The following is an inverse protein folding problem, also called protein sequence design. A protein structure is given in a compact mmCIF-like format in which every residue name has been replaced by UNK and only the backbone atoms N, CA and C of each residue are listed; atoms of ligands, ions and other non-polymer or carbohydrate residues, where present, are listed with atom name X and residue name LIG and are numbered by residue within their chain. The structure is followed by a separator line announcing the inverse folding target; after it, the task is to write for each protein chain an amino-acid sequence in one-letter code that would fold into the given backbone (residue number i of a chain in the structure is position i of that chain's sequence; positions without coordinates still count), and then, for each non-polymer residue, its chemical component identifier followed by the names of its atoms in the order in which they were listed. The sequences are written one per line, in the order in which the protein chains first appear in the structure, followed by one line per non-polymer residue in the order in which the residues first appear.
data_IF_240894352036
#
_entry.id   IF_240894352036
#
_cell.length_a   1.000
_cell.length_b   1.000
_cell.length_c   1.000
_cell.angle_alpha   90.00
_cell.angle_beta   90.00
_cell.angle_gamma   90.00
#
_symmetry.space_group_name_H-M   'P 1'
#
loop_
_entity.id
_entity.type
_entity.pdbx_description
1 polymer ?
#
# COMPACT_ATOMS: atom_id res chain seq x y z
N UNK A 1 37.27 10.07 -27.90
CA UNK A 1 37.23 10.04 -26.39
C UNK A 1 37.81 8.86 -26.42
N UNK A 2 39.25 9.59 -25.17
CA UNK A 2 40.14 8.04 -24.90
C UNK A 2 39.95 7.30 -23.53
N UNK A 3 40.23 5.89 -23.65
CA UNK A 3 39.70 5.09 -22.50
C UNK A 3 40.25 5.63 -21.35
N UNK A 4 41.21 6.55 -21.43
CA UNK A 4 41.38 7.05 -20.06
C UNK A 4 40.72 8.36 -19.65
N UNK A 5 40.00 9.25 -20.49
CA UNK A 5 39.12 10.47 -19.96
C UNK A 5 38.25 9.40 -19.45
N UNK A 6 37.04 8.16 -19.99
CA UNK A 6 36.46 7.48 -19.60
C UNK A 6 36.81 7.19 -18.01
N UNK A 7 37.67 6.53 -17.87
CA UNK A 7 38.73 6.05 -16.78
C UNK A 7 38.51 7.36 -15.34
N UNK A 8 39.05 8.30 -16.02
CA UNK A 8 39.46 9.21 -15.09
C UNK A 8 37.42 9.99 -14.82
N UNK A 9 36.59 10.19 -15.70
CA UNK A 9 35.52 10.64 -15.30
C UNK A 9 34.65 9.94 -14.19
N UNK A 10 34.58 8.20 -14.50
CA UNK A 10 34.26 7.32 -14.10
C UNK A 10 34.84 7.35 -12.59
N UNK A 11 36.14 7.45 -12.12
CA UNK A 11 36.42 7.74 -10.76
C UNK A 11 36.24 8.88 -10.09
N UNK A 12 36.00 10.15 -10.71
CA UNK A 12 35.51 11.52 -10.53
C UNK A 12 34.20 11.28 -9.85
N UNK A 13 33.43 10.81 -10.99
CA UNK A 13 31.73 10.89 -10.59
C UNK A 13 31.35 9.61 -9.27
N UNK A 14 32.59 8.87 -9.07
CA UNK A 14 32.45 7.64 -8.11
C UNK A 14 32.95 8.41 -6.78
N UNK A 15 34.22 9.64 -6.52
CA UNK A 15 34.58 10.25 -6.05
C UNK A 15 33.25 11.16 -5.43
N UNK A 16 32.55 11.83 -6.08
CA UNK A 16 31.51 13.34 -5.80
C UNK A 16 30.57 12.05 -5.31
N UNK A 17 29.45 10.77 -5.68
CA UNK A 17 28.54 9.98 -5.06
C UNK A 17 29.44 9.55 -3.87
N UNK A 18 30.39 9.45 -3.44
CA UNK A 18 30.74 9.27 -2.07
C UNK A 18 31.21 10.14 -0.84
N UNK A 19 31.30 11.62 -1.44
CA UNK A 19 31.06 13.10 -0.83
C UNK A 19 30.20 12.88 -0.22
N UNK A 20 30.03 13.92 0.88
CA UNK A 20 28.66 13.94 1.68
C UNK A 20 28.11 15.22 1.13
N UNK A 21 26.86 15.77 1.14
CA UNK A 21 25.95 16.80 0.64
C UNK A 21 26.43 17.90 0.64
N UNK A 22 27.48 18.36 1.41
CA UNK A 22 28.00 19.58 1.98
C UNK A 22 28.92 19.69 0.73
N UNK A 23 30.03 18.73 0.14
CA UNK A 23 30.87 18.46 -0.90
C UNK A 23 30.27 19.15 -2.34
N UNK A 24 29.22 18.28 -2.14
CA UNK A 24 28.05 18.29 -3.48
C UNK A 24 27.84 19.69 -4.01
N UNK A 25 27.01 20.13 -3.02
CA UNK A 25 26.71 21.88 -2.77
C UNK A 25 27.68 22.50 -3.23
N UNK A 26 28.65 22.30 -2.51
CA UNK A 26 29.73 23.78 -3.02
C UNK A 26 30.08 23.28 -4.65
N UNK A 27 30.10 22.33 -4.81
CA UNK A 27 30.81 21.81 -6.29
C UNK A 27 29.74 22.38 -6.98
N UNK A 28 28.51 22.20 -6.51
CA UNK A 28 27.23 23.00 -7.84
C UNK A 28 27.24 24.64 -7.89
N UNK A 29 27.32 25.06 -6.08
CA UNK A 29 27.88 26.65 -6.10
C UNK A 29 28.94 26.98 -7.32
N UNK A 30 30.21 26.27 -6.96
CA UNK A 30 30.87 27.10 -7.88
C UNK A 30 30.44 26.55 -9.05
N UNK A 31 29.62 26.08 -9.95
CA UNK A 31 28.58 26.50 -11.30
C UNK A 31 27.75 27.70 -11.45
N UNK A 32 27.75 28.03 -10.10
CA UNK A 32 26.68 28.86 -10.49
C UNK A 32 25.40 28.83 -10.28
N UNK A 33 25.42 27.72 -10.03
CA UNK A 33 23.75 26.96 -9.54
C UNK A 33 23.30 27.06 -7.88
N UNK A 34 22.22 27.87 -7.81
CA UNK A 34 21.52 28.01 -6.40
C UNK A 34 21.13 26.55 -6.10
N UNK A 35 21.84 25.99 -4.80
CA UNK A 35 21.56 24.65 -4.41
C UNK A 35 20.12 24.68 -3.59
N UNK A 36 20.07 26.24 -2.81
CA UNK A 36 18.90 26.38 -2.28
C UNK A 36 17.58 26.38 -3.09
N UNK A 37 17.71 26.92 -4.03
CA UNK A 37 16.02 26.44 -5.05
C UNK A 37 15.73 25.14 -5.73
N UNK A 38 17.23 24.21 -5.43
CA UNK A 38 17.36 23.29 -6.43
C UNK A 38 16.57 21.92 -5.25
N UNK A 39 17.05 22.48 -3.42
CA UNK A 39 16.40 21.71 -3.05
C UNK A 39 15.26 21.87 -2.65
N UNK A 40 14.66 23.31 -2.93
CA UNK A 40 13.30 23.78 -2.68
C UNK A 40 12.54 23.05 -3.69
N UNK A 41 13.45 23.06 -5.10
CA UNK A 41 12.12 22.37 -6.22
C UNK A 41 12.21 20.61 -5.85
N UNK A 42 12.97 20.23 -5.47
CA UNK A 42 13.22 19.14 -5.53
C UNK A 42 12.59 18.72 -3.79
N UNK A 43 12.50 19.42 -2.47
CA UNK A 43 11.50 18.88 -1.69
C UNK A 43 9.66 19.12 -2.15
N UNK A 44 9.45 20.38 -3.13
CA UNK A 44 8.31 20.60 -3.06
C UNK A 44 7.72 19.24 -4.14
N UNK A 45 8.25 18.22 -4.87
CA UNK A 45 8.28 17.66 -5.85
C UNK A 45 8.72 15.99 -5.34
N UNK A 46 9.24 15.84 -4.40
CA UNK A 46 8.82 14.95 -3.59
C UNK A 46 7.80 15.04 -2.74
N UNK A 47 7.07 15.54 -2.12
CA UNK A 47 5.98 15.78 -1.64
C UNK A 47 4.81 15.46 -2.06
N UNK A 48 4.54 16.01 -3.53
CA UNK A 48 3.58 16.02 -4.59
C UNK A 48 3.71 14.88 -5.32
N UNK A 49 4.93 14.01 -5.32
CA UNK A 49 4.82 12.55 -6.06
C UNK A 49 4.30 11.66 -5.01
N UNK A 50 5.14 11.80 -3.79
CA UNK A 50 4.89 10.90 -2.28
C UNK A 50 3.04 10.93 -2.04
N UNK A 51 1.98 12.34 -2.52
CA UNK A 51 1.48 12.40 -1.91
C UNK A 51 0.04 11.47 -3.14
N UNK A 52 0.79 11.55 -4.62
CA UNK A 52 0.18 11.09 -5.75
C UNK A 52 0.36 9.58 -5.29
N UNK A 53 1.50 8.91 -5.23
CA UNK A 53 1.80 7.82 -4.69
C UNK A 53 0.78 6.96 -3.82
N UNK A 54 0.65 7.98 -2.79
CA UNK A 54 -0.61 7.47 -1.47
C UNK A 54 -2.12 7.07 -1.68
N UNK A 55 -2.08 8.14 -2.50
CA UNK A 55 -3.76 8.03 -3.31
C UNK A 55 -3.79 6.82 -4.45
N UNK A 56 -2.77 6.53 -5.16
CA UNK A 56 -2.99 5.55 -5.94
C UNK A 56 -2.64 3.89 -5.62
N UNK A 57 -1.85 4.05 -4.41
CA UNK A 57 -2.18 2.94 -3.31
C UNK A 57 -3.21 2.77 -2.52
N UNK A 58 -3.69 3.53 -2.37
CA UNK A 58 -5.54 3.60 -1.74
C UNK A 58 -6.33 3.03 -2.79
N UNK A 59 -6.03 3.52 -3.44
CA UNK A 59 -7.05 3.33 -4.95
C UNK A 59 -7.08 1.64 -5.02
N UNK A 60 -5.85 1.38 -5.20
CA UNK A 60 -5.33 -0.55 -5.52
C UNK A 60 -5.81 -1.24 -4.30
N UNK A 61 -5.54 -0.68 -2.91
CA UNK A 61 -6.29 -1.44 -1.95
C UNK A 61 -7.55 -1.37 -1.95
N UNK A 62 -8.54 -0.17 -2.56
CA UNK A 62 -9.66 -0.26 -2.40
C UNK A 62 -10.46 -0.75 -3.77
N UNK A 63 -9.73 -1.33 -4.33
CA UNK A 63 -9.94 -1.91 -5.80
C UNK A 63 -10.15 -3.33 -5.51
N UNK A 64 -9.21 -3.61 -4.61
CA UNK A 64 -8.60 -4.78 -4.44
C UNK A 64 -9.99 -5.72 -3.15
N UNK A 65 -9.91 -4.91 -2.48
CA UNK A 65 -10.85 -5.42 -1.30
C UNK A 65 -12.76 -5.05 -2.01
N UNK A 66 -12.75 -4.16 -2.65
CA UNK A 66 -14.24 -4.59 -3.81
C UNK A 66 -14.25 -5.76 -4.09
N UNK A 67 -13.41 -6.06 -5.05
CA UNK A 67 -13.37 -7.26 -5.77
C UNK A 67 -13.14 -8.64 -4.81
N UNK A 68 -12.69 -8.61 -3.68
CA UNK A 68 -12.79 -9.67 -2.85
C UNK A 68 -14.24 -9.67 -1.65
N UNK A 69 -14.91 -8.45 -1.68
CA UNK A 69 -15.92 -8.27 -0.80
C UNK A 69 -17.07 -8.96 -2.23
N UNK A 70 -17.09 -9.07 -3.13
CA UNK A 70 -17.64 -9.11 -4.39
C UNK A 70 -17.92 -10.64 -4.75
N UNK A 71 -16.22 -11.33 -5.07
CA UNK A 71 -16.19 -12.44 -4.61
C UNK A 71 -17.23 -13.37 -3.27
N UNK A 72 -16.79 -12.49 -2.57
CA UNK A 72 -17.58 -13.19 -0.94
C UNK A 72 -19.56 -13.15 -1.53
N UNK A 73 -19.61 -12.02 -1.88
CA UNK A 73 -21.39 -12.12 -2.46
C UNK A 73 -21.52 -12.59 -3.26
N UNK A 74 -21.16 -13.14 -4.44
CA UNK A 74 -21.44 -14.20 -5.54
C UNK A 74 -21.14 -15.06 -4.87
N UNK A 75 -20.31 -15.94 -3.93
CA UNK A 75 -20.37 -16.97 -3.44
C UNK A 75 -21.42 -17.73 -2.07
N UNK A 76 -22.23 -16.15 -1.66
CA UNK A 76 -23.34 -16.21 -0.80
C UNK A 76 -24.44 -16.49 -1.61
N UNK A 77 -24.46 -15.61 -2.85
CA UNK A 77 -25.58 -15.81 -3.46
C UNK A 77 -25.77 -17.29 -4.43
N UNK A 78 -24.47 -18.12 -4.19
CA UNK A 78 -24.99 -19.56 -5.69
C UNK A 78 -24.47 -20.36 -4.70
N UNK A 79 -24.21 -19.97 -3.22
CA UNK A 79 -24.53 -21.18 -2.13
C UNK A 79 -22.68 -22.12 -2.09
N UNK A 80 -21.85 -21.84 -2.82
CA UNK A 80 -20.64 -21.82 -3.14
C UNK A 80 -19.92 -21.89 -1.43
N UNK A 81 -19.69 -23.37 -1.04
CA UNK A 81 -19.12 -23.71 0.24
C UNK A 81 -17.71 -23.08 0.27
N UNK A 82 -17.06 -23.20 -0.62
CA UNK A 82 -15.41 -22.73 -0.12
C UNK A 82 -15.69 -21.39 0.03
N UNK A 83 -15.77 -20.54 -0.46
CA UNK A 83 -15.77 -19.47 -0.14
C UNK A 83 -15.94 -18.74 1.09
N UNK A 84 -17.88 -19.15 1.49
CA UNK A 84 -18.51 -19.24 2.65
C UNK A 84 -17.74 -20.00 3.74
N UNK A 85 -17.07 -20.50 3.64
CA UNK A 85 -16.09 -21.78 4.74
C UNK A 85 -15.02 -20.46 5.02
N UNK A 86 -14.30 -20.24 4.48
CA UNK A 86 -13.26 -19.23 4.30
C UNK A 86 -14.00 -18.15 5.50
N UNK A 87 -14.77 -17.65 4.78
CA UNK A 87 -15.46 -16.17 5.61
C UNK A 87 -15.66 -16.92 6.53
N UNK A 88 -16.40 -17.50 7.21
CA UNK A 88 -16.77 -18.27 8.25
C UNK A 88 -15.41 -18.71 9.26
N UNK A 89 -14.40 -19.08 9.00
CA UNK A 89 -13.00 -19.57 9.60
C UNK A 89 -12.26 -18.44 9.65
N UNK A 90 -12.75 -16.86 8.86
CA UNK A 90 -12.38 -15.64 9.13
C UNK A 90 -12.80 -14.86 10.57
N UNK A 91 -14.27 -15.17 10.45
CA UNK A 91 -15.13 -14.86 11.36
C UNK A 91 -14.97 -15.26 12.89
N UNK A 92 -14.53 -16.60 13.35
CA UNK A 92 -14.28 -17.22 14.36
C UNK A 92 -13.12 -16.69 14.58
N UNK A 93 -12.46 -16.81 13.63
CA UNK A 93 -10.47 -16.12 14.52
C UNK A 93 -10.76 -14.66 14.77
N UNK A 94 -11.42 -13.76 14.44
CA UNK A 94 -11.23 -12.40 14.48
C UNK A 94 -12.39 -12.14 15.29
N UNK A 95 -11.70 -11.14 16.54
CA UNK A 95 -12.04 -10.54 18.09
C UNK A 95 -13.36 -9.51 17.38
N UNK A 96 -14.44 -9.85 16.45
CA UNK A 96 -16.01 -9.47 16.51
C UNK A 96 -16.03 -9.38 17.96
N UNK A 97 -16.60 -8.01 18.86
CA UNK A 97 -16.90 -8.21 19.95
C UNK A 97 -18.18 -8.81 20.91
N UNK A 98 -18.13 -9.85 21.20
CA UNK A 98 -18.82 -10.98 21.83
C UNK A 98 -20.22 -10.59 22.01
N UNK A 99 -20.43 -10.51 20.66
CA UNK A 99 -22.24 -10.95 20.37
C UNK A 99 -22.41 -12.34 19.78
N UNK A 100 -21.32 -13.14 19.24
CA UNK A 100 -21.67 -14.36 18.12
C UNK A 100 -20.87 -15.29 18.89
N UNK A 101 -21.02 -15.51 20.07
CA UNK A 101 -20.52 -17.17 20.91
C UNK A 101 -21.31 -18.23 20.39
N UNK A 102 -22.04 -18.37 19.20
CA UNK A 102 -22.28 -19.59 18.59
C UNK A 102 -22.44 -19.06 17.09
N UNK A 103 -21.35 -18.95 16.41
CA UNK A 103 -21.08 -19.14 15.10
C UNK A 103 -21.18 -20.33 14.04
N UNK A 104 -20.63 -21.40 15.39
CA UNK A 104 -20.59 -22.85 14.61
C UNK A 104 -22.30 -23.89 14.69
N UNK A 105 -23.17 -22.84 15.50
CA UNK A 105 -24.44 -23.40 15.48
C UNK A 105 -25.38 -22.34 14.62
N UNK A 106 -24.73 -21.61 13.70
CA UNK A 106 -25.44 -20.66 12.93
C UNK A 106 -25.94 -21.26 11.82
N UNK A 107 -27.02 -21.41 10.95
CA UNK A 107 -27.28 -21.81 9.93
C UNK A 107 -26.83 -20.84 8.62
N UNK A 108 -26.52 -21.02 7.39
CA UNK A 108 -25.86 -20.28 6.36
C UNK A 108 -27.33 -19.48 6.21
N UNK A 109 -28.20 -19.16 6.52
CA UNK A 109 -29.33 -18.11 6.36
C UNK A 109 -29.02 -17.13 7.46
N UNK A 110 -28.71 -17.52 8.80
CA UNK A 110 -28.11 -16.09 9.64
C UNK A 110 -27.31 -15.90 9.63
N UNK A 111 -25.78 -16.54 8.76
CA UNK A 111 -24.78 -16.50 8.45
C UNK A 111 -24.88 -14.68 7.20
N UNK A 112 -25.86 -15.32 6.29
CA UNK A 112 -26.29 -14.81 4.84
C UNK A 112 -26.73 -13.24 5.85
N UNK A 113 -27.71 -13.41 6.56
CA UNK A 113 -28.36 -12.05 7.06
C UNK A 113 -27.46 -11.39 8.05
N UNK A 114 -26.15 -11.84 8.98
CA UNK A 114 -25.84 -11.15 9.79
C UNK A 114 -24.12 -10.16 8.68
N UNK A 115 -24.32 -10.79 7.54
CA UNK A 115 -23.37 -10.40 6.07
C UNK A 115 -24.20 -9.18 5.59
N UNK A 116 -25.39 -9.33 5.14
CA UNK A 116 -26.49 -8.63 4.93
C UNK A 116 -26.83 -7.31 5.68
N UNK A 117 -26.43 -7.36 7.31
CA UNK A 117 -26.81 -6.71 8.04
C UNK A 117 -25.46 -5.87 8.41
N UNK A 118 -24.45 -6.28 8.67
CA UNK A 118 -22.87 -5.87 8.22
C UNK A 118 -22.50 -5.82 7.30
N UNK A 119 -22.11 -4.72 7.03
CA UNK A 119 -20.99 -3.95 5.60
C UNK A 119 -19.77 -4.81 5.44
N UNK A 120 -19.85 -5.90 4.29
CA UNK A 120 -19.34 -7.07 3.99
C UNK A 120 -17.79 -6.48 3.90
N UNK A 121 -18.31 -5.03 3.49
CA UNK A 121 -16.78 -4.53 3.11
C UNK A 121 -15.42 -3.42 3.82
N UNK A 122 -16.97 -3.50 5.11
CA UNK A 122 -16.08 -3.00 6.50
C UNK A 122 -15.31 -4.45 7.18
N UNK A 123 -15.90 -5.29 7.52
CA UNK A 123 -15.67 -6.60 7.69
C UNK A 123 -14.39 -6.88 6.78
N UNK A 124 -14.21 -6.83 5.48
CA UNK A 124 -12.66 -7.02 5.33
C UNK A 124 -11.87 -6.26 5.39
N UNK A 125 -11.98 -4.72 5.45
CA UNK A 125 -11.40 -4.00 5.74
C UNK A 125 -10.50 -3.79 6.72
N UNK A 126 -11.21 -4.14 8.13
CA UNK A 126 -10.73 -4.78 8.91
C UNK A 126 -9.73 -6.32 9.31
N UNK A 127 -9.87 -6.46 8.52
CA UNK A 127 -8.93 -7.83 8.07
C UNK A 127 -7.96 -7.28 7.35
N UNK A 128 -7.85 -6.90 6.44
CA UNK A 128 -6.63 -6.10 5.75
C UNK A 128 -5.76 -5.25 6.72
N UNK A 129 -6.38 -4.63 7.73
CA UNK A 129 -5.56 -3.83 8.37
C UNK A 129 -4.57 -4.84 9.70
N UNK A 130 -5.40 -6.04 9.64
CA UNK A 130 -4.42 -6.88 10.74
C UNK A 130 -3.08 -7.43 10.62
N UNK A 131 -2.95 -7.48 8.94
CA UNK A 131 -2.08 -7.92 8.65
C UNK A 131 -0.25 -6.91 8.18
#
# INVERSE_FOLDING_TARGET
MNNLDKFIDKKIISSILNEDDSTLDCYLEGFEYNVSEINTIASNNYKKETFLLKGKIKKLRDERLYEKAKMFKDAINNNIDKPVNYLLEILKNNKFQVQFRNLENLSVEEIVDIIKDQNLLEIIENLDEEE
#
